data_IF_967741345845
#
_entry.id   IF_967741345845
#
_cell.length_a   1.000
_cell.length_b   1.000
_cell.length_c   1.000
_cell.angle_alpha   90.00
_cell.angle_beta   90.00
_cell.angle_gamma   90.00
#
_symmetry.space_group_name_H-M   'P 1'
#
loop_
_entity.id
_entity.type
_entity.pdbx_description
1 polymer ?
#
# COMPACT_ATOMS: atom_id res chain seq x y z
N UNK A 1 -19.09 -56.28 15.10
CA UNK A 1 -19.02 -55.48 14.48
C UNK A 1 -17.94 -54.21 14.90
N UNK A 2 -16.96 -54.07 13.92
CA UNK A 2 -15.74 -53.39 14.46
C UNK A 2 -15.25 -53.11 13.14
N UNK A 3 -15.87 -52.64 12.37
CA UNK A 3 -15.79 -51.99 11.27
C UNK A 3 -15.66 -50.99 10.84
N UNK A 4 -17.22 -50.14 11.65
CA UNK A 4 -17.63 -48.97 11.65
C UNK A 4 -16.68 -48.17 11.90
N UNK A 5 -15.57 -47.98 13.16
CA UNK A 5 -15.04 -47.04 13.30
C UNK A 5 -13.93 -46.61 12.82
N UNK A 6 -13.03 -47.70 11.85
CA UNK A 6 -12.14 -47.55 11.06
C UNK A 6 -12.23 -46.42 9.68
N UNK A 7 -13.57 -46.47 9.34
CA UNK A 7 -14.20 -45.82 8.00
C UNK A 7 -14.04 -44.75 8.81
N UNK A 8 -14.61 -44.19 9.80
CA UNK A 8 -14.94 -43.35 10.69
C UNK A 8 -13.57 -42.12 10.94
N UNK A 9 -12.55 -42.78 11.25
CA UNK A 9 -11.32 -42.25 11.27
C UNK A 9 -10.61 -42.56 10.13
N UNK A 10 -11.00 -42.76 8.98
CA UNK A 10 -9.97 -42.71 7.44
C UNK A 10 -11.06 -40.94 7.29
N UNK A 11 -12.46 -41.71 7.35
CA UNK A 11 -12.80 -40.35 6.52
C UNK A 11 -12.52 -39.01 7.26
N UNK A 12 -12.64 -38.92 8.96
CA UNK A 12 -11.96 -37.32 9.37
C UNK A 12 -10.64 -37.50 9.31
N UNK A 13 -9.95 -37.96 9.12
CA UNK A 13 -8.77 -37.71 8.63
C UNK A 13 -8.34 -36.91 7.07
N UNK A 14 -9.11 -37.70 5.83
CA UNK A 14 -8.91 -37.13 4.99
C UNK A 14 -10.17 -35.89 4.59
N UNK A 15 -10.79 -35.22 5.71
CA UNK A 15 -11.28 -34.28 5.59
C UNK A 15 -10.56 -33.31 6.26
N UNK A 16 -9.66 -33.57 7.13
CA UNK A 16 -8.83 -32.64 8.07
C UNK A 16 -7.46 -32.18 6.75
N UNK A 17 -6.97 -33.52 6.39
CA UNK A 17 -5.65 -33.58 5.44
C UNK A 17 -6.38 -32.44 3.85
N UNK A 18 -7.74 -32.52 3.55
CA UNK A 18 -7.97 -31.84 2.46
C UNK A 18 -8.18 -30.55 2.77
N UNK A 19 -9.00 -30.33 3.82
CA UNK A 19 -9.20 -28.53 4.49
C UNK A 19 -7.96 -28.25 4.49
N UNK A 20 -6.75 -28.33 5.10
CA UNK A 20 -5.14 -28.30 5.33
C UNK A 20 -4.35 -28.45 4.02
N UNK A 21 -5.18 -28.55 3.04
CA UNK A 21 -4.24 -28.86 1.95
C UNK A 21 -4.74 -27.60 1.05
N UNK A 22 -6.13 -27.31 0.90
CA UNK A 22 -6.83 -26.06 0.46
C UNK A 22 -6.29 -24.98 1.16
N UNK A 23 -6.20 -24.84 2.30
CA UNK A 23 -5.98 -23.57 3.30
C UNK A 23 -4.73 -23.93 2.96
N UNK A 24 -3.87 -23.80 3.01
CA UNK A 24 -2.45 -23.93 2.47
C UNK A 24 -2.02 -23.57 0.73
N UNK A 25 -3.19 -23.97 0.27
CA UNK A 25 -2.27 -23.84 -1.48
C UNK A 25 -3.19 -22.61 -1.88
N UNK A 26 -4.74 -22.05 -0.95
CA UNK A 26 -4.70 -20.93 -1.43
C UNK A 26 -4.62 -19.64 -0.17
N UNK A 27 -3.41 -19.00 -0.44
CA UNK A 27 -3.55 -17.34 0.15
C UNK A 27 -4.31 -17.03 -0.78
N UNK A 28 -5.08 -15.43 -0.39
CA UNK A 28 -5.78 -14.93 -1.32
C UNK A 28 -5.33 -14.34 -1.96
N UNK A 29 -4.92 -14.35 -3.40
CA UNK A 29 -4.22 -13.85 -4.44
C UNK A 29 -4.81 -13.05 -4.90
N UNK A 30 -4.94 -11.45 -3.90
CA UNK A 30 -5.96 -10.89 -4.77
C UNK A 30 -5.06 -10.43 -6.13
N UNK A 31 -5.24 -10.42 -7.29
CA UNK A 31 -4.46 -10.11 -8.30
C UNK A 31 -4.55 -8.85 -8.85
N UNK A 32 -3.95 -8.27 -8.78
CA UNK A 32 -3.10 -6.85 -9.32
C UNK A 32 -1.69 -7.30 -10.26
N UNK A 33 -2.80 -7.45 -11.28
CA UNK A 33 -2.21 -7.63 -13.11
C UNK A 33 -0.88 -6.66 -13.29
N UNK A 34 -0.22 -6.90 -13.88
CA UNK A 34 1.49 -7.22 -14.32
C UNK A 34 1.34 -4.95 -15.19
N UNK A 35 0.13 -4.29 -15.03
CA UNK A 35 0.06 -3.24 -16.07
C UNK A 35 0.84 -2.36 -15.47
N UNK A 36 2.03 -2.03 -14.47
CA UNK A 36 2.38 -1.05 -14.23
C UNK A 36 4.05 -0.65 -14.38
N UNK A 37 4.32 -2.10 -15.38
CA UNK A 37 5.96 -1.96 -15.99
C UNK A 37 5.88 -0.72 -17.02
N UNK A 38 4.99 -0.44 -17.66
CA UNK A 38 4.27 0.50 -18.62
C UNK A 38 4.88 1.85 -18.77
N UNK A 39 4.20 2.51 -16.82
CA UNK A 39 5.22 3.42 -16.42
C UNK A 39 6.00 4.14 -16.65
N UNK A 40 7.25 3.07 -16.36
CA UNK A 40 8.46 3.41 -15.79
C UNK A 40 9.15 3.55 -17.17
N UNK A 41 9.13 3.70 -18.64
CA UNK A 41 9.24 3.21 -19.75
C UNK A 41 9.71 5.24 -20.29
N UNK A 42 9.03 5.88 -19.92
CA UNK A 42 8.60 7.07 -20.29
C UNK A 42 9.20 8.67 -19.59
N UNK A 43 9.74 8.29 -18.64
CA UNK A 43 10.52 9.21 -17.97
C UNK A 43 12.04 8.65 -17.96
N UNK A 44 12.54 7.47 -18.28
CA UNK A 44 14.08 7.72 -17.98
C UNK A 44 14.78 7.97 -19.71
N UNK A 45 13.87 8.76 -20.42
CA UNK A 45 14.42 9.06 -21.86
C UNK A 45 15.04 10.77 -21.72
N UNK A 46 14.89 11.44 -20.48
CA UNK A 46 15.22 12.92 -20.25
C UNK A 46 16.85 12.70 -19.60
N UNK A 47 17.49 11.87 -19.33
CA UNK A 47 18.92 12.18 -18.47
C UNK A 47 19.95 11.41 -19.30
N UNK A 48 19.88 11.26 -20.36
CA UNK A 48 21.25 10.64 -21.34
C UNK A 48 22.54 11.83 -21.38
N UNK A 49 23.95 11.49 -19.97
CA UNK A 49 24.84 12.26 -20.64
C UNK A 49 25.99 11.04 -19.77
N UNK A 50 26.88 10.73 -20.49
CA UNK A 50 28.28 10.35 -20.48
C UNK A 50 28.52 10.14 -19.18
N UNK A 51 28.68 8.56 -18.90
CA UNK A 51 30.23 8.34 -18.80
C UNK A 51 30.40 6.27 -19.26
N UNK A 52 31.18 5.86 -20.03
CA UNK A 52 31.69 4.37 -19.51
C UNK A 52 32.83 4.59 -18.89
N UNK A 53 32.48 3.32 -17.64
CA UNK A 53 33.76 2.63 -17.29
C UNK A 53 33.13 1.29 -16.84
N UNK A 54 34.34 0.44 -17.18
CA UNK A 54 33.72 -0.63 -17.01
C UNK A 54 34.34 -1.06 -15.59
N UNK A 55 33.53 -1.52 -14.50
CA UNK A 55 34.37 -2.59 -13.73
C UNK A 55 32.91 -3.75 -12.95
N UNK A 56 33.37 -4.87 -13.12
CA UNK A 56 33.67 -6.27 -12.78
C UNK A 56 33.30 -6.29 -10.99
N UNK A 57 32.50 -7.26 -10.74
CA UNK A 57 32.44 -7.61 -9.44
C UNK A 57 31.92 -6.47 -7.90
N UNK A 58 30.73 -7.13 -7.64
CA UNK A 58 30.47 -7.54 -6.52
C UNK A 58 28.83 -7.38 -6.14
N UNK A 59 28.38 -8.66 -6.49
CA UNK A 59 26.82 -9.46 -6.18
C UNK A 59 26.63 -9.55 -4.58
N UNK A 60 27.15 -8.74 -3.97
CA UNK A 60 27.03 -8.36 -2.13
C UNK A 60 26.67 -7.06 -1.51
N UNK A 61 25.83 -6.25 -2.08
CA UNK A 61 25.80 -5.02 -1.56
C UNK A 61 24.65 -3.86 -2.31
N UNK A 62 23.58 -4.26 -1.67
CA UNK A 62 22.33 -3.61 -1.45
C UNK A 62 20.74 -4.44 -0.90
N UNK A 63 21.24 -4.78 0.51
CA UNK A 63 19.94 -4.92 1.53
C UNK A 63 19.97 -3.71 0.90
N UNK A 64 19.02 -2.88 0.67
CA UNK A 64 17.68 -1.52 0.80
C UNK A 64 17.45 -1.53 2.32
N UNK A 65 17.88 -0.51 3.31
CA UNK A 65 17.45 -0.40 4.51
C UNK A 65 15.94 -0.81 4.58
N UNK A 66 15.73 -2.17 5.41
CA UNK A 66 14.48 -2.48 5.92
C UNK A 66 13.97 -1.43 6.79
N UNK A 67 12.56 -1.43 6.81
CA UNK A 67 11.55 -0.28 7.19
C UNK A 67 11.51 -1.11 8.56
N UNK A 68 11.74 -0.03 9.81
CA UNK A 68 11.77 -0.81 10.99
C UNK A 68 10.44 -1.30 11.50
N UNK A 69 9.21 -1.09 10.26
CA UNK A 69 7.63 -2.02 10.37
C UNK A 69 7.99 -3.23 10.11
N UNK A 70 8.58 -3.39 9.21
CA UNK A 70 8.50 -4.57 8.64
C UNK A 70 9.61 -5.85 9.40
N UNK A 71 10.59 -5.46 10.91
CA UNK A 71 11.12 -6.26 11.68
C UNK A 71 9.58 -6.08 12.58
N UNK A 72 8.96 -4.99 12.62
CA UNK A 72 8.02 -5.00 13.67
C UNK A 72 6.79 -5.82 13.40
N UNK A 73 6.50 -6.18 12.09
CA UNK A 73 5.07 -7.41 11.78
C UNK A 73 6.03 -8.79 12.54
N UNK A 74 6.57 -9.47 12.35
CA UNK A 74 6.90 -10.40 13.37
C UNK A 74 6.64 -10.64 14.48
N UNK A 75 6.23 -9.73 15.40
CA UNK A 75 5.84 -9.50 16.66
C UNK A 75 4.61 -8.93 17.41
N UNK A 76 4.44 -7.85 16.09
CA UNK A 76 2.69 -7.13 16.48
C UNK A 76 2.60 -7.45 15.38
N UNK A 77 0.70 -7.50 15.88
CA UNK A 77 -0.06 -7.97 14.53
C UNK A 77 -1.22 -6.41 14.48
N UNK A 78 -1.48 -5.61 15.40
CA UNK A 78 -1.95 -4.30 15.15
C UNK A 78 -0.85 -3.28 13.98
N UNK A 79 -1.45 -3.07 13.13
CA UNK A 79 -1.04 -2.16 12.14
C UNK A 79 -2.10 -0.74 11.91
N UNK A 80 -1.94 0.48 11.81
CA UNK A 80 -2.96 1.52 11.56
C UNK A 80 -2.05 2.41 10.98
N UNK A 81 -2.49 3.29 9.98
CA UNK A 81 -2.23 4.11 8.68
C UNK A 81 -2.77 5.60 9.48
N UNK A 82 -1.96 6.48 9.83
CA UNK A 82 -2.44 7.90 10.29
C UNK A 82 -2.16 8.98 9.33
N UNK A 83 -3.37 9.34 9.28
CA UNK A 83 -3.39 10.53 7.84
C UNK A 83 -3.61 12.05 8.52
N UNK A 84 -2.62 12.71 8.26
CA UNK A 84 -2.73 14.25 9.37
C UNK A 84 -3.06 14.86 8.17
N UNK A 85 -3.98 16.00 8.29
CA UNK A 85 -4.44 16.97 7.21
C UNK A 85 -4.16 18.35 7.96
N UNK A 86 -3.40 19.12 7.15
CA UNK A 86 -3.72 21.10 7.69
C UNK A 86 -5.32 21.31 7.73
N UNK A 87 -5.51 21.71 8.66
CA UNK A 87 -6.47 22.74 8.94
C UNK A 87 -6.55 23.71 9.24
N UNK A 88 -5.56 24.39 8.68
CA UNK A 88 -5.20 25.79 7.99
C UNK A 88 -5.69 26.41 6.98
N UNK A 89 -5.45 25.43 5.74
CA UNK A 89 -5.87 24.93 4.50
C UNK A 89 -7.28 25.27 4.13
N UNK A 90 -8.68 25.41 5.23
CA UNK A 90 -9.89 25.53 4.96
C UNK A 90 -10.25 24.54 4.01
N UNK A 91 -9.82 23.44 3.68
CA UNK A 91 -10.51 22.34 2.86
C UNK A 91 -12.11 21.79 3.42
N UNK A 92 -12.58 21.96 2.47
CA UNK A 92 -14.41 20.96 2.20
C UNK A 92 -13.68 19.72 2.24
N UNK A 93 -14.97 19.16 3.18
CA UNK A 93 -14.94 17.66 3.23
C UNK A 93 -14.69 16.45 2.17
N UNK A 94 -15.14 17.08 1.13
CA UNK A 94 -14.87 16.32 -0.19
C UNK A 94 -13.43 16.25 -0.31
N UNK A 95 -12.72 17.48 -0.58
CA UNK A 95 -11.46 17.65 -0.83
C UNK A 95 -10.23 16.77 0.06
N UNK A 96 -10.85 17.15 1.86
CA UNK A 96 -10.03 16.26 2.20
C UNK A 96 -10.39 14.61 2.35
N UNK A 97 -11.32 14.06 1.70
CA UNK A 97 -11.46 12.98 1.14
C UNK A 97 -10.36 12.52 0.42
N UNK A 98 -10.53 12.88 -0.72
CA UNK A 98 -9.37 12.67 -1.74
C UNK A 98 -8.26 12.97 -1.44
N UNK A 99 -7.65 13.92 -0.68
CA UNK A 99 -6.42 13.95 -0.50
C UNK A 99 -6.21 13.04 0.63
N UNK A 100 -6.71 12.38 1.42
CA UNK A 100 -6.34 11.18 2.50
C UNK A 100 -6.37 10.01 1.47
N UNK A 101 -7.52 9.93 0.45
CA UNK A 101 -6.87 8.96 -0.65
C UNK A 101 -5.72 9.01 -1.22
N UNK A 102 -5.34 10.01 -1.91
CA UNK A 102 -4.08 9.99 -2.72
C UNK A 102 -2.84 9.77 -1.50
N UNK A 103 -2.98 10.20 -0.31
CA UNK A 103 -1.88 9.98 0.88
C UNK A 103 -1.76 8.15 0.90
N UNK A 104 -2.86 7.96 0.81
CA UNK A 104 -3.19 6.88 1.32
C UNK A 104 -2.27 5.57 0.19
N UNK A 105 -2.86 6.32 -0.87
CA UNK A 105 -2.20 5.43 -2.08
C UNK A 105 -1.14 4.93 -2.33
N UNK A 106 0.01 6.87 -2.15
CA UNK A 106 1.22 7.23 -2.51
C UNK A 106 1.75 6.52 -1.15
N UNK A 107 1.33 6.25 0.03
CA UNK A 107 2.06 5.15 1.44
C UNK A 107 1.94 3.84 0.67
N UNK A 108 0.90 3.55 0.21
CA UNK A 108 0.86 2.23 0.40
C UNK A 108 1.38 2.00 -0.87
N UNK A 109 1.95 2.54 -1.85
CA UNK A 109 2.85 2.30 -3.09
C UNK A 109 4.68 2.07 -2.41
N UNK A 110 4.54 2.85 -1.52
CA UNK A 110 6.22 3.11 -1.18
C UNK A 110 7.07 1.77 -0.12
N UNK A 111 5.13 1.54 0.34
CA UNK A 111 5.02 -0.20 1.20
C UNK A 111 5.41 -1.34 0.75
N UNK A 112 4.69 -1.43 -0.26
CA UNK A 112 4.52 -2.85 -0.91
C UNK A 112 5.82 -3.21 -1.31
N UNK A 113 7.26 -2.90 -1.69
CA UNK A 113 7.85 -3.60 -2.34
C UNK A 113 9.56 -3.09 -0.63
N UNK A 114 8.77 -2.60 0.02
CA UNK A 114 9.85 -2.18 1.55
C UNK A 114 9.20 -3.20 2.67
N UNK A 115 8.60 -3.14 3.04
CA UNK A 115 7.80 -3.34 3.88
C UNK A 115 6.75 -4.35 3.51
N UNK A 116 6.66 -5.72 3.15
CA UNK A 116 5.57 -6.45 2.75
C UNK A 116 5.22 -7.11 3.82
N UNK A 117 5.60 -7.70 4.70
CA UNK A 117 4.73 -8.21 6.12
C UNK A 117 4.53 -7.02 6.58
N UNK A 118 4.65 -6.25 6.93
CA UNK A 118 4.14 -4.70 7.69
C UNK A 118 2.99 -4.71 7.29
N UNK A 119 2.53 -4.70 5.84
CA UNK A 119 1.82 -4.60 4.40
C UNK A 119 0.81 -5.21 5.03
N UNK A 120 0.89 -6.40 4.83
CA UNK A 120 -0.07 -7.76 4.92
C UNK A 120 -0.52 -7.73 6.36
N UNK A 121 0.07 -7.52 7.45
CA UNK A 121 -0.36 -7.12 8.79
C UNK A 121 -1.61 -6.11 8.76
N UNK A 122 -1.40 -4.83 8.32
CA UNK A 122 -2.56 -3.93 8.33
C UNK A 122 -3.44 -4.17 7.19
N UNK A 123 -3.66 -4.65 6.33
CA UNK A 123 -4.74 -5.36 5.31
C UNK A 123 -5.54 -6.52 6.05
N UNK A 124 -4.94 -7.27 6.58
CA UNK A 124 -5.50 -8.15 7.38
C UNK A 124 -6.27 -8.11 9.13
N UNK A 125 -6.23 -6.41 9.40
CA UNK A 125 -6.19 -5.80 10.33
C UNK A 125 -7.74 -5.15 9.93
N UNK A 126 -8.18 -5.25 8.61
CA UNK A 126 -9.05 -4.32 7.71
C UNK A 126 -8.87 -3.15 7.29
N UNK A 127 -7.28 -2.73 7.50
CA UNK A 127 -7.08 -1.40 6.61
C UNK A 127 -7.15 -0.65 7.77
N UNK A 128 -6.83 -0.26 8.94
CA UNK A 128 -7.36 0.67 9.59
C UNK A 128 -6.55 2.33 9.36
N UNK A 129 -7.23 3.46 8.81
CA UNK A 129 -7.06 4.41 8.87
C UNK A 129 -7.65 5.35 9.63
N UNK A 130 -6.70 6.35 10.40
CA UNK A 130 -7.09 7.14 11.70
C UNK A 130 -6.74 8.58 11.10
N UNK A 131 -7.75 9.58 11.09
CA UNK A 131 -7.57 10.85 10.53
C UNK A 131 -7.02 11.63 11.76
N UNK A 132 -6.09 12.83 11.39
CA UNK A 132 -6.06 13.70 12.79
C UNK A 132 -5.55 14.99 11.88
N UNK A 133 -5.64 16.00 12.74
CA UNK A 133 -5.59 17.21 12.37
C UNK A 133 -4.19 18.09 12.79
N UNK A 134 -3.61 19.04 11.78
CA UNK A 134 -2.77 19.47 12.34
C UNK A 134 -2.85 21.21 11.46
N UNK A 135 -2.11 22.16 12.47
CA UNK A 135 -2.61 23.94 12.21
C UNK A 135 -1.37 24.36 11.39
N UNK A 136 -0.58 23.82 11.31
CA UNK A 136 0.71 24.64 10.23
C UNK A 136 1.53 23.55 9.43
N UNK A 137 2.56 23.88 8.15
CA UNK A 137 3.00 23.06 7.09
C UNK A 137 4.22 23.11 7.85
N UNK A 138 5.31 23.97 8.83
CA UNK A 138 6.02 23.45 9.73
C UNK A 138 5.97 22.61 10.39
N UNK A 139 4.95 22.43 11.17
CA UNK A 139 4.54 21.42 12.15
C UNK A 139 4.25 19.74 11.26
N UNK A 140 3.58 19.55 10.03
CA UNK A 140 3.63 18.43 9.20
C UNK A 140 5.09 18.16 9.13
N UNK A 141 5.80 18.82 8.68
CA UNK A 141 7.22 18.67 8.20
C UNK A 141 8.03 18.34 8.98
N UNK A 142 7.98 19.03 10.35
CA UNK A 142 8.32 18.32 11.73
C UNK A 142 8.14 16.95 12.18
N UNK A 143 7.11 16.32 11.97
CA UNK A 143 6.51 15.15 12.21
C UNK A 143 6.91 14.01 11.01
N UNK A 144 6.87 14.63 9.64
CA UNK A 144 7.26 13.88 8.73
C UNK A 144 8.42 13.64 8.97
N UNK A 145 9.71 14.77 9.86
CA UNK A 145 10.96 14.37 9.62
C UNK A 145 11.50 13.12 11.21
N UNK A 146 10.77 13.85 12.19
CA UNK A 146 10.81 12.54 13.03
C UNK A 146 9.96 11.21 12.76
N UNK A 147 9.10 10.92 12.23
CA UNK A 147 8.94 9.39 11.60
C UNK A 147 9.81 9.20 10.60
N UNK A 148 10.49 9.85 9.86
CA UNK A 148 11.24 9.62 8.97
C UNK A 148 12.89 8.73 10.29
N UNK A 149 13.31 9.54 11.33
CA UNK A 149 13.99 9.24 12.02
C UNK A 149 14.01 8.01 12.95
N UNK A 150 13.04 7.55 13.11
CA UNK A 150 12.55 6.02 13.24
C UNK A 150 11.83 5.19 12.51
N UNK A 151 12.49 5.52 11.22
CA UNK A 151 12.20 5.05 10.01
C UNK A 151 11.15 4.29 9.77
N UNK A 152 9.52 5.02 9.99
CA UNK A 152 8.14 4.60 9.62
C UNK A 152 8.32 5.22 8.47
N UNK A 153 7.16 4.50 7.21
CA UNK A 153 6.98 4.84 6.21
C UNK A 153 5.89 6.39 6.50
N UNK A 154 6.63 7.00 5.07
CA UNK A 154 6.00 8.30 5.39
C UNK A 154 5.64 9.17 3.63
N UNK A 155 4.40 9.39 3.17
CA UNK A 155 4.09 9.97 2.58
C UNK A 155 3.82 11.37 2.60
N UNK A 156 4.07 12.46 2.20
CA UNK A 156 3.16 14.14 2.23
C UNK A 156 2.58 13.81 0.66
N UNK A 157 1.02 14.64 0.34
CA UNK A 157 0.37 14.55 -0.40
C UNK A 157 0.28 16.55 -0.90
N UNK A 158 1.07 16.61 -2.05
CA UNK A 158 0.55 18.32 -2.39
C UNK A 158 -0.22 17.97 -3.40
N UNK A 159 -1.31 19.22 -3.07
CA UNK A 159 -2.04 19.59 -4.23
C UNK A 159 -1.47 20.28 -5.20
N UNK A 160 -1.72 19.63 -6.59
CA UNK A 160 -1.02 20.38 -7.57
C UNK A 160 -2.44 21.87 -8.00
N UNK A 161 -3.00 21.84 -7.27
CA UNK A 161 -4.31 23.14 -7.71
C UNK A 161 -5.29 22.23 -9.56
N UNK A 162 -4.96 21.64 -9.75
CA UNK A 162 -5.02 21.40 -11.55
C UNK A 162 -6.55 19.78 -10.95
N UNK A 163 -8.05 20.11 -11.04
CA UNK A 163 -8.62 18.72 -11.05
C UNK A 163 -9.25 20.18 -12.93
N UNK A 164 -8.82 19.44 -13.07
CA UNK A 164 -9.09 19.93 -15.05
C UNK A 164 -8.18 18.94 -16.07
N UNK A 165 -8.73 17.35 -15.83
CA UNK A 165 -7.81 16.57 -16.64
C UNK A 165 -8.23 16.46 -17.89
N UNK A 166 -7.35 16.00 -18.77
CA UNK A 166 -7.87 15.95 -19.99
C UNK A 166 -8.69 14.30 -20.29
N UNK A 167 -9.24 14.53 -21.08
CA UNK A 167 -10.45 12.97 -21.31
C UNK A 167 -9.79 11.99 -20.92
N UNK A 168 -9.79 10.84 -20.22
CA UNK A 168 -9.79 9.81 -20.24
C UNK A 168 -11.26 8.75 -20.07
N UNK A 169 -11.42 7.57 -20.17
CA UNK A 169 -12.80 7.56 -20.38
C UNK A 169 -13.83 7.79 -19.19
N UNK A 170 -14.36 8.96 -18.75
CA UNK A 170 -14.71 9.94 -18.24
C UNK A 170 -16.28 9.71 -18.55
N UNK A 171 -16.54 9.47 -20.02
CA UNK A 171 -17.87 9.14 -20.75
C UNK A 171 -18.31 7.78 -20.21
N UNK A 172 -17.80 7.03 -20.22
CA UNK A 172 -18.70 5.54 -19.32
C UNK A 172 -18.44 5.99 -17.66
N UNK A 173 -17.60 6.17 -17.31
CA UNK A 173 -17.88 6.81 -15.58
C UNK A 173 -19.07 7.62 -15.61
N UNK A 174 -19.00 9.15 -16.45
CA UNK A 174 -19.81 10.05 -16.05
C UNK A 174 -21.32 9.45 -16.49
N UNK A 175 -21.61 8.51 -17.43
CA UNK A 175 -22.48 8.00 -17.95
C UNK A 175 -23.15 7.25 -16.21
N UNK A 176 -22.60 6.79 -15.51
CA UNK A 176 -23.00 6.23 -14.63
C UNK A 176 -23.39 7.36 -12.95
N UNK A 177 -22.50 8.29 -13.13
CA UNK A 177 -22.39 9.12 -12.29
C UNK A 177 -22.50 10.52 -12.31
N UNK A 178 -22.43 11.20 -13.39
CA UNK A 178 -22.33 12.35 -14.11
C UNK A 178 -23.92 12.88 -13.60
N UNK A 179 -24.92 12.71 -12.98
CA UNK A 179 -26.21 13.15 -12.16
C UNK A 179 -25.81 13.75 -10.90
N UNK A 180 -24.75 12.82 -9.96
CA UNK A 180 -24.51 12.85 -8.58
C UNK A 180 -23.86 14.35 -8.45
N UNK A 181 -24.44 14.98 -7.44
CA UNK A 181 -23.89 16.50 -6.62
C UNK A 181 -22.90 15.77 -5.76
N UNK A 182 -21.53 16.64 -6.12
CA UNK A 182 -20.14 16.51 -5.30
C UNK A 182 -20.56 16.95 -4.02
N UNK A 183 -19.92 16.25 -3.51
CA UNK A 183 -19.87 15.93 -1.59
C UNK A 183 -18.87 17.55 -1.13
#
# INVERSE_FOLDING_TARGET
MEVSWLSAILVGAGYLAFGYFIGSHYPHRFFFSNRFSSLKEKDDSLLNHNNNSKQKKNSKSKIKDSLEVEQLAEILEDFKMILVVRNDLKMGKGKIAAQCSHATLGLYKKVLYRAPKALNRWEMSAQPKVVVKIESEEDMLALQERAKSLKLPTHITIDAGRTQIAPRPVEVVDEVTGGLKLL
#
